data_IF_784528106445
#
_entry.id   IF_784528106445
#
_cell.length_a   1.000
_cell.length_b   1.000
_cell.length_c   1.000
_cell.angle_alpha   90.00
_cell.angle_beta   90.00
_cell.angle_gamma   90.00
#
_symmetry.space_group_name_H-M   'P 1'
#
loop_
_entity.id
_entity.type
_entity.pdbx_description
1 polymer ?
#
# COMPACT_ATOMS: atom_id res chain seq x y z
N UNK A 1 17.94 -12.00 -20.65
CA UNK A 1 17.28 -11.26 -22.05
C UNK A 1 15.84 -11.80 -22.67
N UNK A 2 14.73 -11.64 -23.00
CA UNK A 2 13.78 -11.88 -23.77
C UNK A 2 14.11 -12.14 -25.46
N UNK A 3 13.85 -12.66 -25.84
CA UNK A 3 14.28 -13.07 -27.34
C UNK A 3 12.98 -12.66 -28.14
N UNK A 4 13.80 -11.82 -29.43
CA UNK A 4 12.60 -11.53 -30.02
C UNK A 4 11.28 -11.94 -30.46
N UNK A 5 11.42 -13.38 -30.37
CA UNK A 5 10.09 -14.16 -30.80
C UNK A 5 9.09 -14.03 -29.67
N UNK A 6 9.46 -14.18 -28.21
CA UNK A 6 8.32 -13.66 -27.17
C UNK A 6 8.19 -12.31 -27.49
N UNK A 7 8.85 -11.13 -27.45
CA UNK A 7 8.47 -9.78 -27.55
C UNK A 7 7.34 -9.37 -28.21
N UNK A 8 8.03 -10.37 -29.59
CA UNK A 8 7.36 -9.81 -30.51
C UNK A 8 5.22 -10.55 -30.51
N UNK A 9 5.52 -11.55 -29.58
CA UNK A 9 4.11 -12.32 -29.15
C UNK A 9 3.47 -11.06 -27.96
N UNK A 10 4.25 -10.39 -27.48
CA UNK A 10 3.50 -9.50 -26.45
C UNK A 10 3.30 -8.31 -26.93
N UNK A 11 3.54 -7.86 -27.83
CA UNK A 11 3.36 -6.27 -28.68
C UNK A 11 1.88 -6.36 -28.53
N UNK A 12 1.18 -7.02 -28.86
CA UNK A 12 -0.37 -6.78 -28.61
C UNK A 12 -0.78 -6.06 -27.67
N UNK A 13 -0.60 -7.23 -26.47
CA UNK A 13 -0.77 -7.02 -25.19
C UNK A 13 -0.18 -5.61 -24.60
N UNK A 14 1.16 -5.13 -24.71
CA UNK A 14 2.24 -4.07 -24.59
C UNK A 14 1.41 -2.69 -25.27
N UNK A 15 0.77 -2.93 -26.42
CA UNK A 15 -0.45 -1.75 -27.15
C UNK A 15 -1.60 -1.34 -25.89
N UNK A 16 -2.82 -2.52 -25.80
CA UNK A 16 -3.34 -2.74 -25.17
C UNK A 16 -3.43 -2.36 -23.54
N UNK A 17 -2.16 -1.77 -22.94
CA UNK A 17 -1.36 -1.64 -21.98
C UNK A 17 -2.11 -2.98 -20.36
N UNK A 18 -1.77 -4.50 -21.57
CA UNK A 18 -2.46 -5.30 -20.82
C UNK A 18 -1.48 -6.27 -19.88
N UNK A 19 0.24 -5.91 -20.12
CA UNK A 19 0.69 -6.32 -19.91
C UNK A 19 1.27 -5.96 -17.74
N UNK A 20 1.29 -6.92 -17.23
CA UNK A 20 2.12 -6.59 -15.87
C UNK A 20 3.52 -5.68 -15.84
N UNK A 21 3.30 -5.18 -14.74
CA UNK A 21 4.88 -3.80 -14.53
C UNK A 21 5.73 -4.39 -14.93
N UNK A 22 6.36 -5.93 -14.33
CA UNK A 22 7.55 -7.20 -14.62
C UNK A 22 8.09 -6.93 -16.29
N UNK A 23 6.84 -7.51 -16.70
CA UNK A 23 6.38 -7.81 -18.18
C UNK A 23 6.90 -6.96 -19.25
N UNK A 24 5.92 -4.82 -18.59
CA UNK A 24 6.49 -4.24 -19.54
C UNK A 24 7.78 -3.81 -19.60
N UNK A 25 8.22 -3.76 -18.62
CA UNK A 25 9.93 -3.70 -18.16
C UNK A 25 10.74 -4.38 -18.99
N UNK A 26 10.42 -5.75 -19.25
CA UNK A 26 11.21 -6.78 -19.87
C UNK A 26 11.11 -6.61 -21.70
N UNK A 27 9.68 -5.92 -21.83
CA UNK A 27 9.33 -5.40 -23.30
C UNK A 27 10.31 -4.36 -23.37
N UNK A 28 10.25 -3.27 -22.55
CA UNK A 28 10.96 -1.77 -23.11
C UNK A 28 12.27 -2.00 -23.01
N UNK A 29 12.96 -3.12 -22.00
CA UNK A 29 14.26 -3.23 -22.03
C UNK A 29 14.60 -3.76 -23.73
N UNK A 30 14.14 -5.00 -24.09
CA UNK A 30 14.39 -5.54 -25.43
C UNK A 30 13.90 -4.44 -26.41
N UNK A 31 13.44 -3.60 -26.46
CA UNK A 31 12.90 -2.72 -27.66
C UNK A 31 14.04 -1.68 -27.82
N UNK A 32 14.31 -1.39 -26.52
CA UNK A 32 15.75 -0.25 -26.75
C UNK A 32 17.09 -0.83 -27.23
N UNK A 33 17.01 -2.62 -27.20
CA UNK A 33 18.55 -2.91 -26.85
C UNK A 33 18.07 -4.19 -28.61
N UNK A 34 16.67 -3.73 -29.31
CA UNK A 34 16.96 -4.66 -30.39
C UNK A 34 16.40 -3.67 -31.88
N UNK A 35 16.57 -3.36 -33.00
CA UNK A 35 16.09 -2.80 -33.66
C UNK A 35 14.85 -3.12 -34.71
N UNK A 36 14.81 -4.74 -35.03
CA UNK A 36 13.66 -4.88 -35.39
C UNK A 36 12.35 -5.00 -34.75
N UNK A 37 12.25 -5.14 -33.66
CA UNK A 37 11.16 -5.13 -32.46
C UNK A 37 10.31 -3.72 -32.61
N UNK A 38 11.21 -3.01 -32.37
CA UNK A 38 10.62 -1.41 -32.81
C UNK A 38 10.21 -1.14 -34.46
N UNK A 39 10.37 -1.82 -35.28
CA UNK A 39 9.74 -1.67 -36.57
C UNK A 39 8.30 -2.45 -36.62
N UNK A 40 8.23 -3.67 -35.84
CA UNK A 40 6.91 -4.86 -35.51
C UNK A 40 6.04 -4.09 -34.70
N UNK A 41 6.42 -3.12 -33.76
CA UNK A 41 5.42 -2.53 -32.93
C UNK A 41 5.25 -1.15 -33.88
N UNK A 42 5.70 -0.85 -34.21
CA UNK A 42 5.12 0.18 -35.31
C UNK A 42 3.83 0.15 -36.52
N UNK A 43 4.66 -1.24 -37.07
CA UNK A 43 3.77 -2.07 -38.09
C UNK A 43 2.44 -2.15 -37.25
N UNK A 44 2.23 -3.13 -36.37
CA UNK A 44 1.34 -3.06 -35.50
C UNK A 44 0.44 -1.73 -35.06
N UNK A 45 1.00 -0.82 -34.48
CA UNK A 45 0.30 0.53 -34.23
C UNK A 45 -0.33 1.10 -35.48
N UNK A 46 0.44 1.16 -36.82
CA UNK A 46 -0.57 1.51 -38.24
C UNK A 46 -1.65 0.68 -38.30
N UNK A 47 -1.57 -0.81 -38.34
CA UNK A 47 -2.59 -1.76 -38.38
C UNK A 47 -3.66 -1.21 -36.86
N UNK A 48 -3.42 -0.97 -35.57
CA UNK A 48 -4.62 -0.30 -34.74
C UNK A 48 -5.42 0.70 -35.51
N UNK A 49 -4.23 1.53 -36.19
CA UNK A 49 -4.99 3.12 -36.56
C UNK A 49 -5.60 3.28 -37.64
N UNK A 50 -5.37 2.27 -38.08
CA UNK A 50 -6.36 1.77 -39.26
C UNK A 50 -7.88 1.53 -39.37
N UNK A 51 -7.88 0.47 -38.30
CA UNK A 51 -8.81 -0.29 -37.56
C UNK A 51 -9.91 1.36 -36.89
N UNK A 52 -9.34 1.88 -36.21
CA UNK A 52 -9.94 3.06 -35.85
C UNK A 52 -10.67 4.01 -36.41
N UNK A 53 -9.65 3.98 -37.85
CA UNK A 53 -10.67 4.86 -38.82
C UNK A 53 -12.04 4.55 -39.53
N UNK A 54 -12.19 2.89 -39.09
CA UNK A 54 -13.67 2.46 -40.04
C UNK A 54 -14.64 3.20 -39.25
N UNK A 55 -14.07 3.61 -38.47
CA UNK A 55 -15.62 4.93 -37.29
C UNK A 55 -16.64 3.80 -36.25
N UNK A 56 -16.91 4.85 -35.08
CA UNK A 56 -18.10 3.92 -34.53
C UNK A 56 -18.92 4.10 -34.91
N UNK A 57 -19.82 2.82 -34.54
CA UNK A 57 -20.85 2.09 -34.57
C UNK A 57 -21.78 2.41 -33.91
N UNK A 58 -22.80 3.04 -34.33
CA UNK A 58 -24.20 3.43 -32.98
C UNK A 58 -24.47 2.07 -32.20
N UNK A 59 -24.24 2.47 -31.04
CA UNK A 59 -24.59 1.36 -29.81
C UNK A 59 -26.49 1.57 -29.63
N UNK A 60 -27.04 0.06 -29.74
CA UNK A 60 -28.24 -0.23 -29.57
C UNK A 60 -28.67 0.82 -28.19
N UNK A 61 -29.84 1.42 -27.82
CA UNK A 61 -30.26 1.77 -26.77
C UNK A 61 -30.51 1.14 -25.59
N UNK A 62 -30.75 -0.37 -26.13
CA UNK A 62 -31.87 -1.23 -25.52
C UNK A 62 -30.13 -2.10 -24.67
N UNK A 63 -29.00 -2.06 -25.66
CA UNK A 63 -27.78 -2.54 -24.85
C UNK A 63 -27.00 -1.66 -23.52
N UNK A 64 -27.21 -0.29 -23.74
CA UNK A 64 -26.89 0.61 -23.04
C UNK A 64 -27.76 0.62 -22.05
N UNK A 65 -29.13 0.46 -21.94
CA UNK A 65 -30.19 0.27 -20.64
C UNK A 65 -29.72 -1.43 -19.91
N UNK A 66 -29.32 -2.23 -20.83
CA UNK A 66 -28.84 -3.44 -19.76
C UNK A 66 -27.48 -3.26 -19.23
N UNK A 67 -26.78 -2.89 -19.56
CA UNK A 67 -25.51 -2.78 -18.94
C UNK A 67 -25.45 -1.73 -18.09
N UNK A 68 -26.32 -0.66 -17.86
CA UNK A 68 -26.20 0.26 -17.17
C UNK A 68 -27.08 -0.42 -15.79
N UNK A 69 -28.28 -1.23 -16.25
CA UNK A 69 -28.66 -2.17 -15.31
C UNK A 69 -28.02 -2.88 -14.45
N UNK A 70 -27.33 -3.94 -14.97
CA UNK A 70 -26.28 -4.52 -14.63
C UNK A 70 -24.91 -4.04 -13.93
N UNK A 71 -24.51 -3.21 -13.96
CA UNK A 71 -23.65 -2.30 -13.50
C UNK A 71 -24.24 -2.10 -12.10
N UNK A 72 -25.16 -2.04 -11.89
CA UNK A 72 -25.74 -0.83 -11.00
C UNK A 72 -25.87 -2.43 -9.74
N UNK A 73 -26.64 -3.55 -10.30
CA UNK A 73 -26.31 -5.14 -9.76
C UNK A 73 -25.02 -4.76 -9.05
N UNK A 74 -24.12 -5.02 -9.78
CA UNK A 74 -22.68 -5.03 -8.83
C UNK A 74 -22.43 -4.33 -7.75
N UNK A 75 -23.39 -3.66 -7.26
CA UNK A 75 -23.16 -2.16 -5.71
C UNK A 75 -22.03 -1.66 -6.52
N UNK A 76 -21.77 -0.67 -5.84
CA UNK A 76 -21.15 0.40 -5.44
C UNK A 76 -19.48 -0.65 -5.13
N UNK A 77 -18.31 -0.18 -5.72
CA UNK A 77 -16.94 -0.89 -5.04
C UNK A 77 -16.47 -0.77 -3.63
N UNK A 78 -16.67 -1.66 -2.71
CA UNK A 78 -16.24 -1.13 -1.42
C UNK A 78 -15.39 -0.29 -1.01
N UNK A 79 -14.34 -0.10 -1.66
CA UNK A 79 -13.86 1.56 -1.73
C UNK A 79 -14.37 2.76 -1.36
N UNK A 80 -15.67 2.81 -1.82
CA UNK A 80 -16.57 3.97 -1.50
C UNK A 80 -16.51 4.15 -0.51
N UNK A 81 -16.90 3.47 0.77
CA UNK A 81 -17.31 3.17 1.96
C UNK A 81 -15.78 3.49 3.53
N UNK A 82 -14.42 3.73 2.26
CA UNK A 82 -13.48 3.82 3.04
C UNK A 82 -13.24 5.67 3.55
N UNK A 83 -13.65 6.45 2.26
CA UNK A 83 -13.55 7.71 2.52
C UNK A 83 -14.55 8.52 3.38
N UNK A 84 -15.63 8.09 3.90
CA UNK A 84 -16.55 8.33 4.71
C UNK A 84 -16.51 7.97 5.89
N UNK A 85 -15.84 6.80 6.59
CA UNK A 85 -14.86 6.26 7.20
C UNK A 85 -13.88 7.07 7.95
N UNK A 86 -13.17 7.79 6.98
CA UNK A 86 -12.03 8.62 7.32
C UNK A 86 -12.61 10.01 7.30
N UNK A 87 -13.43 10.62 6.69
CA UNK A 87 -14.11 11.60 7.33
C UNK A 87 -15.15 10.84 9.07
N UNK A 88 -15.33 10.39 9.02
CA UNK A 88 -16.06 10.43 10.38
C UNK A 88 -14.99 10.28 11.73
N UNK A 89 -14.04 9.45 11.22
CA UNK A 89 -12.65 9.27 12.05
C UNK A 89 -12.05 10.52 12.40
N UNK A 90 -11.95 11.26 11.39
CA UNK A 90 -11.42 12.81 11.48
C UNK A 90 -12.32 14.22 12.14
N UNK A 91 -13.82 13.97 12.12
CA UNK A 91 -14.42 14.68 12.60
C UNK A 91 -14.63 14.22 14.18
N UNK A 92 -14.69 12.94 14.64
CA UNK A 92 -14.04 12.60 16.03
C UNK A 92 -13.41 13.15 16.75
N UNK A 93 -12.23 12.98 16.02
CA UNK A 93 -10.48 13.54 16.55
C UNK A 93 -11.01 14.89 16.88
N UNK A 94 -11.50 15.94 15.25
CA UNK A 94 -11.32 17.16 15.62
C UNK A 94 -12.52 17.78 17.24
N UNK A 95 -13.64 17.08 17.07
CA UNK A 95 -14.63 16.81 18.29
C UNK A 95 -14.42 17.01 19.74
N UNK A 96 -13.19 15.40 19.60
CA UNK A 96 -13.01 15.11 20.77
C UNK A 96 -11.71 15.86 21.37
N UNK A 97 -11.09 16.49 20.28
CA UNK A 97 -9.66 17.41 20.91
C UNK A 97 -10.00 18.63 21.19
N UNK A 98 -11.12 18.95 20.45
CA UNK A 98 -11.70 20.66 20.54
C UNK A 98 -12.65 20.29 21.73
N UNK A 99 -12.92 19.69 22.19
CA UNK A 99 -13.90 19.28 23.73
C UNK A 99 -12.66 19.24 24.48
N UNK A 100 -11.96 18.22 24.67
CA UNK A 100 -11.06 18.21 25.57
C UNK A 100 -9.83 19.73 25.74
N UNK A 101 -10.20 20.54 24.90
CA UNK A 101 -9.42 21.94 25.05
C UNK A 101 -10.41 22.77 25.20
N UNK A 102 -11.93 22.65 25.14
CA UNK A 102 -13.01 23.56 25.45
C UNK A 102 -12.89 23.42 27.23
N UNK A 103 -12.89 21.73 27.93
CA UNK A 103 -12.88 21.63 29.28
C UNK A 103 -11.95 21.77 29.98
N UNK A 104 -11.11 21.83 29.56
CA UNK A 104 -9.36 22.42 29.96
C UNK A 104 -8.95 20.83 30.46
N UNK A 105 -7.93 20.62 31.14
CA UNK A 105 -7.84 19.55 32.21
C UNK A 105 -9.18 19.93 33.03
N UNK A 106 -9.66 19.36 33.61
CA UNK A 106 -10.27 18.92 34.95
C UNK A 106 -9.47 18.67 36.15
N UNK A 107 -8.12 19.49 35.91
CA UNK A 107 -7.37 19.58 37.11
C UNK A 107 -8.24 19.63 38.30
N UNK A 108 -8.19 18.54 39.17
CA UNK A 108 -8.68 18.57 40.71
C UNK A 108 -8.07 19.74 41.31
N UNK A 109 -8.57 20.47 41.42
CA UNK A 109 -8.02 22.16 41.98
C UNK A 109 -7.20 20.92 43.57
N UNK A 110 -5.97 21.82 43.72
CA UNK A 110 -5.16 21.13 44.76
C UNK A 110 -5.97 22.01 46.38
N UNK A 111 -6.79 21.59 46.52
CA UNK A 111 -7.39 22.11 47.60
C UNK A 111 -7.22 20.82 49.07
N UNK A 112 -5.94 21.32 49.79
CA UNK A 112 -6.37 20.95 51.46
C UNK A 112 -6.38 19.97 52.00
N UNK A 113 -5.34 19.13 51.34
CA UNK A 113 -5.26 17.92 51.98
C UNK A 113 -3.69 17.45 52.20
N UNK A 114 -2.90 18.24 51.65
CA UNK A 114 -1.22 18.08 52.34
C UNK A 114 -0.59 18.66 53.60
N UNK A 115 -1.34 19.00 54.74
CA UNK A 115 -0.87 19.67 56.26
C UNK A 115 -0.97 18.54 57.14
N UNK A 116 -1.99 16.88 57.05
CA UNK A 116 -1.81 16.82 58.32
C UNK A 116 -1.35 15.44 58.12
N UNK A 117 -0.52 15.03 57.62
CA UNK A 117 0.57 13.74 57.73
C UNK A 117 1.93 13.90 57.38
N UNK A 118 2.64 14.82 58.26
CA UNK A 118 3.89 14.95 58.78
C UNK A 118 4.42 14.77 60.24
N UNK A 119 3.90 13.05 60.42
CA UNK A 119 4.93 12.52 61.60
C UNK A 119 4.31 11.14 61.68
N UNK A 120 6.05 10.61 61.91
CA UNK A 120 6.03 9.45 62.19
C UNK A 120 6.83 8.48 61.20
N UNK A 121 7.95 8.16 61.10
CA UNK A 121 9.15 7.85 61.64
C UNK A 121 9.26 6.81 61.60
N UNK A 122 10.42 6.02 61.27
CA UNK A 122 11.59 4.66 61.56
C UNK A 122 11.26 3.91 60.56
N UNK A 123 12.33 3.99 59.40
CA UNK A 123 13.50 2.49 59.37
C UNK A 123 13.33 1.34 59.31
N UNK A 124 13.57 0.53 58.77
CA UNK A 124 14.11 -0.25 58.70
C UNK A 124 14.50 -0.99 56.91
N UNK A 125 16.05 -0.93 57.19
CA UNK A 125 16.17 -2.57 56.06
C UNK A 125 16.58 -2.35 54.78
N UNK A 126 17.51 -1.77 54.71
CA UNK A 126 18.68 -1.98 53.82
C UNK A 126 18.97 -3.88 53.42
N UNK A 127 19.17 -3.87 52.11
CA UNK A 127 20.11 -4.89 51.75
C UNK A 127 19.69 -5.97 50.11
N UNK A 128 20.66 -4.62 49.43
CA UNK A 128 21.72 -5.16 49.13
C UNK A 128 21.96 -6.12 48.30
N UNK A 129 22.28 -6.19 47.08
CA UNK A 129 23.04 -7.10 45.95
C UNK A 129 22.44 -7.69 44.61
N UNK A 130 22.98 -7.00 43.78
CA UNK A 130 23.41 -7.47 43.02
C UNK A 130 25.02 -7.76 42.72
N UNK A 131 25.97 -8.69 42.29
CA UNK A 131 25.95 -9.27 40.92
C UNK A 131 26.15 -10.45 40.73
N UNK A 132 26.24 -11.11 39.61
CA UNK A 132 27.26 -12.15 39.16
C UNK A 132 26.93 -12.44 37.51
N UNK A 133 27.63 -11.68 36.60
CA UNK A 133 28.17 -11.79 35.27
C UNK A 133 29.90 -13.07 35.98
N UNK A 134 30.31 -13.45 34.81
CA UNK A 134 29.98 -13.70 33.42
C UNK A 134 30.72 -15.05 32.54
N UNK A 135 30.63 -15.00 31.59
CA UNK A 135 31.80 -16.36 30.75
C UNK A 135 31.81 -16.99 30.61
N UNK A 136 31.16 -17.88 29.53
CA UNK A 136 32.51 -18.42 28.46
C UNK A 136 32.28 -19.02 27.18
N UNK A 137 33.07 -17.81 26.42
CA UNK A 137 32.80 -17.77 24.96
C UNK A 137 33.05 -19.18 24.44
N UNK A 138 33.07 -18.67 22.49
CA UNK A 138 33.76 -19.37 21.51
C UNK A 138 33.50 -20.78 21.36
N UNK A 139 33.60 -21.29 20.46
CA UNK A 139 34.11 -20.78 18.91
C UNK A 139 33.31 -21.76 17.77
N UNK A 140 32.67 -21.14 17.03
CA UNK A 140 33.38 -21.07 15.19
C UNK A 140 33.42 -22.45 14.49
N UNK A 141 33.61 -22.35 13.35
CA UNK A 141 33.90 -23.05 12.33
C UNK A 141 32.92 -23.94 11.60
N UNK A 142 32.15 -23.88 10.87
CA UNK A 142 32.06 -24.27 9.62
C UNK A 142 33.54 -24.15 8.48
N UNK A 143 33.32 -24.88 7.12
CA UNK A 143 32.86 -25.12 6.55
C UNK A 143 32.93 -26.56 5.56
N UNK A 144 31.86 -27.64 5.21
CA UNK A 144 31.90 -28.02 3.64
C UNK A 144 33.41 -28.60 3.30
N UNK A 145 33.76 -29.66 1.94
CA UNK A 145 32.68 -29.83 0.57
C UNK A 145 32.49 -31.47 0.19
N UNK A 146 32.43 -31.31 -1.02
CA UNK A 146 31.05 -32.84 -1.25
C UNK A 146 32.00 -33.73 -2.47
N UNK A 147 30.88 -34.63 -2.76
CA UNK A 147 31.53 -35.80 -3.59
C UNK A 147 30.12 -35.67 -4.10
#
# INVERSE_FOLDING_TARGET
MKECREVQASLSAYIDDELSWDEREAVDSHLANCPACPEELESLRRTVELCRRLGDVEVPVQLRAAIKAKVRQLGPPRVRRLPMIMTALAAMLILGVGLSLALGPLAPSPGEGARLLGRGRARDATLTGAPAAPALSTEVAAPAPPA
#
